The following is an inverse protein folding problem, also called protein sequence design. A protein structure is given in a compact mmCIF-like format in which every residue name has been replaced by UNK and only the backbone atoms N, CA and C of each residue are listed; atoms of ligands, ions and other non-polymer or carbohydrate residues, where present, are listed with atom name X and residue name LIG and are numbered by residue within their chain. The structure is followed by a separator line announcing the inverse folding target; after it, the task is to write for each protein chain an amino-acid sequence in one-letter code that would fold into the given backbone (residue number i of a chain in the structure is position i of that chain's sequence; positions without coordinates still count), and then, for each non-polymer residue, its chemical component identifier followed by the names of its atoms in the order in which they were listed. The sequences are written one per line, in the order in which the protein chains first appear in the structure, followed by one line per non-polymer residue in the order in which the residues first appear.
data_IF_827669208722
#
_entry.id   IF_827669208722
#
_cell.length_a   1.000
_cell.length_b   1.000
_cell.length_c   1.000
_cell.angle_alpha   90.00
_cell.angle_beta   90.00
_cell.angle_gamma   90.00
#
_symmetry.space_group_name_H-M   'P 1'
#
loop_
_entity.id
_entity.type
_entity.pdbx_description
1 polymer ?
#
# COMPACT_ATOMS: atom_id res chain seq x y z
N UNK A 1 4.17 -7.74 12.05
CA UNK A 1 5.10 -7.38 12.69
C UNK A 1 5.30 -6.66 14.22
N UNK A 2 6.06 -6.95 15.27
CA UNK A 2 5.51 -6.05 16.16
C UNK A 2 6.32 -4.96 16.55
N UNK A 3 5.61 -4.22 17.28
CA UNK A 3 5.53 -2.59 17.12
C UNK A 3 7.09 -2.37 17.26
N UNK A 4 8.23 -2.67 17.57
CA UNK A 4 9.70 -2.94 17.64
C UNK A 4 10.67 -2.90 16.22
N UNK A 5 10.05 -3.42 15.37
CA UNK A 5 10.14 -3.82 14.18
C UNK A 5 9.46 -2.78 13.28
N UNK A 6 8.40 -1.94 13.30
CA UNK A 6 7.60 -0.85 12.59
C UNK A 6 8.39 0.57 13.17
N UNK A 7 9.16 0.84 14.64
CA UNK A 7 10.10 1.29 14.69
C UNK A 7 11.16 2.16 14.29
N UNK A 8 12.14 0.53 14.40
CA UNK A 8 12.68 0.27 13.61
C UNK A 8 13.13 0.61 11.72
N UNK A 9 11.85 -0.01 11.42
CA UNK A 9 11.95 0.65 9.60
C UNK A 9 11.46 1.64 9.48
N UNK A 10 11.22 2.70 10.53
CA UNK A 10 10.55 4.20 10.46
C UNK A 10 11.97 4.80 10.51
N UNK A 11 12.71 4.77 11.28
CA UNK A 11 13.85 5.44 11.62
C UNK A 11 14.82 5.05 11.01
N UNK A 12 15.12 3.81 9.87
CA UNK A 12 16.44 3.78 9.40
C UNK A 12 15.34 4.15 7.64
N UNK A 13 14.72 3.99 7.24
CA UNK A 13 13.89 4.21 6.32
C UNK A 13 13.90 6.19 6.15
N UNK A 14 13.84 6.76 7.60
CA UNK A 14 13.75 8.09 7.50
C UNK A 14 14.99 8.79 7.49
N UNK A 15 16.34 7.82 8.06
CA UNK A 15 17.56 8.27 7.87
C UNK A 15 18.33 7.75 6.67
N UNK A 16 18.02 7.01 5.98
CA UNK A 16 18.29 7.07 4.46
C UNK A 16 17.91 7.96 3.41
N UNK A 17 16.70 8.38 3.72
CA UNK A 17 15.78 9.40 3.00
C UNK A 17 16.82 10.85 3.50
N UNK A 18 16.68 11.11 5.14
CA UNK A 18 17.61 12.10 5.42
C UNK A 18 19.22 12.20 5.12
N UNK A 19 19.64 11.32 4.75
CA UNK A 19 20.89 11.09 4.19
C UNK A 19 21.53 11.72 2.71
N UNK A 20 20.75 10.77 2.18
CA UNK A 20 20.23 11.34 0.83
C UNK A 20 19.99 12.91 0.34
N UNK A 21 18.89 13.34 1.39
CA UNK A 21 18.45 14.65 1.14
C UNK A 21 19.93 15.85 1.50
N UNK A 22 20.57 15.15 2.58
CA UNK A 22 21.89 15.72 3.16
C UNK A 22 22.71 16.12 1.99
N UNK A 23 23.09 15.09 1.30
CA UNK A 23 24.28 15.16 -0.01
C UNK A 23 23.31 16.01 -0.96
N UNK A 24 22.14 16.15 -1.42
CA UNK A 24 21.56 16.51 -2.25
C UNK A 24 21.60 18.29 -2.13
N UNK A 25 21.47 18.40 -0.86
CA UNK A 25 21.10 19.99 -0.30
C UNK A 25 22.46 20.48 0.28
N UNK A 26 23.25 19.69 0.37
CA UNK A 26 24.79 20.47 -0.01
C UNK A 26 25.50 21.40 -0.92
N UNK A 27 24.74 20.74 -2.29
CA UNK A 27 24.67 21.30 -3.07
C UNK A 27 23.92 22.33 -3.61
N UNK A 28 23.19 23.26 -2.45
CA UNK A 28 21.55 23.83 -2.97
C UNK A 28 21.78 25.17 -1.88
N UNK A 29 21.77 25.91 -1.59
CA UNK A 29 21.51 27.54 -1.17
C UNK A 29 20.44 26.69 0.33
N UNK A 30 19.61 25.91 0.43
CA UNK A 30 19.47 25.04 1.71
C UNK A 30 19.70 24.68 3.09
N UNK A 31 21.12 24.24 2.34
CA UNK A 31 22.32 23.54 3.05
C UNK A 31 22.08 22.06 3.67
N UNK A 32 23.11 21.40 3.02
CA UNK A 32 23.35 19.88 3.91
C UNK A 32 21.89 19.73 5.23
N UNK A 33 22.60 20.17 6.38
CA UNK A 33 21.47 20.05 7.57
C UNK A 33 19.79 20.00 7.16
N UNK A 34 19.88 21.44 6.82
CA UNK A 34 18.09 21.67 6.64
C UNK A 34 17.59 20.59 5.85
N UNK A 35 18.28 20.92 4.73
CA UNK A 35 18.11 19.25 3.31
C UNK A 35 17.77 18.43 4.47
N UNK A 36 18.51 17.59 4.89
CA UNK A 36 18.75 16.16 5.54
C UNK A 36 17.53 16.28 6.55
N UNK A 37 17.27 17.41 7.44
CA UNK A 37 15.92 17.07 8.77
C UNK A 37 14.76 17.02 7.97
N UNK A 38 14.76 18.12 6.61
CA UNK A 38 13.28 17.84 5.77
C UNK A 38 13.52 16.57 5.40
N UNK A 39 14.53 16.22 4.82
CA UNK A 39 14.26 14.49 3.78
C UNK A 39 13.53 13.56 4.85
N UNK A 40 14.34 13.53 6.03
CA UNK A 40 14.41 12.56 6.78
C UNK A 40 12.71 12.53 7.86
N UNK A 41 11.68 13.82 8.02
CA UNK A 41 10.69 14.10 8.07
C UNK A 41 9.66 13.57 7.19
N UNK A 42 10.23 13.95 5.74
CA UNK A 42 8.83 13.94 4.83
C UNK A 42 8.99 12.31 4.54
N UNK A 43 10.13 11.73 4.43
CA UNK A 43 10.22 10.55 4.54
C UNK A 43 10.03 9.66 5.04
N UNK A 44 10.22 9.87 6.61
CA UNK A 44 9.29 9.52 8.01
C UNK A 44 7.58 9.16 7.59
N UNK A 45 6.81 10.30 6.98
CA UNK A 45 5.60 10.93 7.23
C UNK A 45 5.28 9.84 6.19
N UNK A 46 5.97 9.84 4.71
CA UNK A 46 5.62 9.25 3.33
C UNK A 46 5.43 7.72 3.57
N UNK A 47 6.28 7.40 4.49
CA UNK A 47 6.22 5.67 4.66
C UNK A 47 5.35 5.49 5.80
N UNK A 48 4.53 6.43 7.11
CA UNK A 48 3.85 5.98 7.64
C UNK A 48 2.85 6.11 7.28
N UNK A 49 2.01 7.15 6.37
CA UNK A 49 0.91 7.04 5.21
C UNK A 49 0.72 5.55 4.48
N UNK A 50 1.69 5.26 4.01
CA UNK A 50 2.18 3.30 3.12
C UNK A 50 1.58 2.47 3.94
N UNK A 51 2.15 2.63 5.47
CA UNK A 51 1.76 1.62 6.42
C UNK A 51 0.70 1.53 6.78
N UNK A 52 -0.41 2.48 6.96
CA UNK A 52 -1.48 2.69 7.49
C UNK A 52 -2.60 2.66 6.42
N UNK A 53 -2.51 2.92 5.18
CA UNK A 53 -3.07 2.43 3.87
C UNK A 53 -3.68 1.41 3.91
N UNK A 54 -4.56 1.06 3.17
CA UNK A 54 -5.19 -0.12 3.43
C UNK A 54 -4.83 -1.28 2.62
N UNK A 55 -4.49 -2.03 2.89
CA UNK A 55 -3.78 -3.32 2.13
C UNK A 55 -5.04 -3.75 1.15
N UNK A 56 -4.56 -3.66 0.08
CA UNK A 56 -5.22 -4.57 -0.99
C UNK A 56 -5.62 -5.76 -0.44
N UNK A 57 -7.24 -5.96 -0.15
CA UNK A 57 -7.47 -7.52 0.10
C UNK A 57 -7.54 -8.02 -0.96
N UNK A 58 -6.88 -9.81 -1.61
CA UNK A 58 -7.12 -10.56 -2.67
C UNK A 58 -7.85 -11.18 -1.48
N UNK A 59 -8.89 -11.09 -2.37
CA UNK A 59 -9.94 -12.08 -1.26
C UNK A 59 -9.87 -13.16 -2.60
N UNK A 60 -9.72 -14.96 -1.66
CA UNK A 60 -9.87 -15.96 -2.44
C UNK A 60 -10.52 -15.98 -3.12
N UNK A 61 -10.13 -16.19 -4.48
CA UNK A 61 -11.11 -16.81 -5.99
C UNK A 61 -12.48 -17.83 -5.60
N UNK A 62 -12.22 -18.39 -4.31
CA UNK A 62 -13.51 -19.85 -4.11
C UNK A 62 -14.84 -18.44 -3.26
N UNK A 63 -13.62 -17.79 -2.37
CA UNK A 63 -14.63 -16.68 -1.96
C UNK A 63 -15.62 -15.53 -2.21
N UNK A 64 -15.02 -15.25 -3.05
CA UNK A 64 -15.70 -14.23 -4.10
C UNK A 64 -16.43 -15.24 -5.14
N UNK A 65 -16.58 -16.64 -6.03
CA UNK A 65 -17.24 -17.05 -6.66
C UNK A 65 -18.19 -18.03 -5.81
N UNK A 66 -18.19 -18.30 -4.22
CA UNK A 66 -19.05 -18.44 -3.23
C UNK A 66 -20.45 -17.12 -2.97
N UNK A 67 -19.44 -15.70 -3.28
CA UNK A 67 -20.69 -14.99 -2.79
C UNK A 67 -21.35 -14.60 -4.12
N UNK A 68 -20.90 -14.99 -5.34
CA UNK A 68 -21.16 -14.25 -6.74
C UNK A 68 -22.58 -15.48 -7.07
N UNK A 69 -22.50 -16.86 -6.25
CA UNK A 69 -23.36 -18.03 -6.13
C UNK A 69 -24.52 -17.50 -5.06
N UNK A 70 -24.28 -17.27 -4.25
CA UNK A 70 -25.57 -16.64 -3.09
C UNK A 70 -26.09 -15.74 -3.84
N UNK A 71 -25.10 -14.48 -4.54
CA UNK A 71 -26.11 -13.61 -5.61
C UNK A 71 -27.19 -13.61 -6.38
N UNK A 72 -26.58 -14.65 -7.29
CA UNK A 72 -27.70 -16.05 -7.78
C UNK A 72 -28.98 -16.22 -7.00
N UNK A 73 -28.55 -17.30 -6.18
CA UNK A 73 -29.28 -18.25 -5.42
C UNK A 73 -30.62 -17.51 -4.85
N UNK A 74 -30.44 -16.06 -4.58
CA UNK A 74 -31.19 -15.13 -3.78
C UNK A 74 -31.81 -14.07 -4.57
N UNK A 75 -31.53 -14.11 -6.59
CA UNK A 75 -32.28 -14.11 -7.76
C UNK A 75 -31.84 -12.15 -7.58
N UNK A 76 -30.40 -11.77 -6.92
CA UNK A 76 -29.88 -10.35 -6.80
C UNK A 76 -29.35 -9.88 -8.59
N UNK A 77 -28.66 -10.89 -8.77
CA UNK A 77 -28.13 -11.62 -10.14
C UNK A 77 -29.07 -12.59 -10.86
N UNK A 78 -28.78 -12.24 -12.49
CA UNK A 78 -29.10 -12.97 -13.46
C UNK A 78 -27.83 -14.00 -14.10
N UNK A 79 -28.22 -15.30 -13.99
CA UNK A 79 -27.63 -16.05 -15.12
C UNK A 79 -25.96 -15.28 -16.06
N UNK A 80 -27.01 -14.76 -16.83
CA UNK A 80 -26.14 -14.12 -17.84
C UNK A 80 -24.71 -13.36 -17.06
N UNK A 81 -25.39 -12.67 -15.64
CA UNK A 81 -24.53 -11.57 -14.96
C UNK A 81 -23.81 -12.71 -14.36
N UNK A 82 -24.06 -14.20 -13.86
CA UNK A 82 -22.72 -14.50 -12.92
C UNK A 82 -22.30 -15.52 -13.70
N UNK A 83 -22.28 -15.81 -15.11
CA UNK A 83 -21.40 -15.99 -15.71
C UNK A 83 -20.57 -14.93 -16.25
N UNK A 84 -20.81 -13.59 -16.91
CA UNK A 84 -20.16 -13.09 -16.96
C UNK A 84 -18.89 -12.54 -15.56
N UNK A 85 -19.30 -12.51 -14.42
CA UNK A 85 -18.68 -12.25 -13.20
C UNK A 85 -17.89 -13.61 -13.20
N UNK A 86 -18.11 -14.65 -13.39
CA UNK A 86 -17.27 -15.63 -12.88
C UNK A 86 -15.96 -15.96 -14.26
N UNK A 87 -16.77 -15.51 -15.58
CA UNK A 87 -15.36 -15.37 -16.68
C UNK A 87 -14.39 -14.65 -16.00
N UNK A 88 -14.84 -12.99 -16.11
CA UNK A 88 -13.83 -12.24 -15.65
C UNK A 88 -13.15 -12.74 -14.41
N UNK A 89 -13.38 -13.27 -13.28
CA UNK A 89 -13.04 -13.81 -12.13
C UNK A 89 -11.57 -14.98 -12.37
N UNK A 90 -11.93 -15.76 -13.69
CA UNK A 90 -11.01 -17.03 -14.54
C UNK A 90 -9.82 -15.73 -14.22
N UNK A 91 -10.18 -14.99 -15.78
CA UNK A 91 -9.12 -13.92 -16.31
C UNK A 91 -8.23 -13.40 -15.13
N UNK A 92 -8.57 -12.90 -13.75
CA UNK A 92 -8.29 -12.47 -12.93
C UNK A 92 -7.14 -13.30 -12.24
N UNK A 93 -7.24 -14.68 -12.45
CA UNK A 93 -6.07 -15.96 -11.71
C UNK A 93 -4.47 -16.03 -12.35
#
# INVERSE_FOLDING_TARGET
MSVSQVILLIVVHGLVFGVACYFIGAQREIGPIASGFIGFVLGSIGLIIVLVSTRKQVIPFNVQLQYYKQLLDNGTISEAEYNHLKGRLIEQQ
#
